data_IF_296378351171
#
_entry.id   IF_296378351171
#
_cell.length_a   1.000
_cell.length_b   1.000
_cell.length_c   1.000
_cell.angle_alpha   90.00
_cell.angle_beta   90.00
_cell.angle_gamma   90.00
#
_symmetry.space_group_name_H-M   'P 1'
#
loop_
_entity.id
_entity.type
_entity.pdbx_description
1 polymer ?
#
# COMPACT_ATOMS: atom_id res chain seq x y z
N UNK A 1 -16.52 -22.32 6.46
CA UNK A 1 -16.63 -21.39 6.32
C UNK A 1 -18.37 -21.01 6.50
N UNK A 2 -18.89 -20.13 7.81
CA UNK A 2 -20.70 -19.54 8.11
C UNK A 2 -20.54 -18.28 6.82
N UNK A 3 -21.44 -17.80 6.66
CA UNK A 3 -21.94 -16.75 5.87
C UNK A 3 -21.66 -15.42 6.45
N UNK A 4 -21.50 -15.09 8.19
CA UNK A 4 -21.54 -14.16 8.78
C UNK A 4 -19.59 -14.30 8.75
N UNK A 5 -18.90 -15.14 8.13
CA UNK A 5 -17.41 -15.32 8.64
C UNK A 5 -17.12 -14.26 7.00
N UNK A 6 -18.07 -15.00 5.90
CA UNK A 6 -17.38 -14.47 4.50
C UNK A 6 -18.07 -13.21 4.50
N UNK A 7 -18.92 -12.54 5.02
CA UNK A 7 -19.68 -11.14 4.94
C UNK A 7 -18.10 -10.09 5.77
N UNK A 8 -18.10 -10.44 6.97
CA UNK A 8 -16.95 -9.53 7.49
C UNK A 8 -15.59 -9.84 6.21
N UNK A 9 -15.34 -10.42 5.68
CA UNK A 9 -14.33 -10.95 4.81
C UNK A 9 -14.59 -9.86 3.45
N UNK A 10 -15.76 -9.93 2.85
CA UNK A 10 -16.21 -9.81 1.94
C UNK A 10 -16.32 -8.09 1.93
N UNK A 11 -16.45 -7.34 3.37
CA UNK A 11 -17.17 -6.19 3.33
C UNK A 11 -15.54 -5.81 3.19
N UNK A 12 -14.82 -6.30 3.95
CA UNK A 12 -13.64 -5.73 4.26
C UNK A 12 -12.81 -5.33 3.23
N UNK A 13 -12.98 -6.35 2.14
CA UNK A 13 -12.14 -6.43 0.87
C UNK A 13 -12.45 -5.67 0.07
N UNK A 14 -14.29 -4.91 -0.28
CA UNK A 14 -15.22 -4.14 -0.62
C UNK A 14 -14.59 -2.92 0.05
N UNK A 15 -14.16 -2.77 0.89
CA UNK A 15 -13.66 -1.06 1.75
C UNK A 15 -12.48 -1.00 1.23
N UNK A 16 -11.47 -2.04 1.42
CA UNK A 16 -10.32 -1.73 0.53
C UNK A 16 -9.95 -1.46 -0.75
N UNK A 17 -10.83 -2.32 -1.49
CA UNK A 17 -11.21 -2.21 -2.90
C UNK A 17 -11.55 -0.52 -3.24
N UNK A 18 -12.37 -0.10 -2.85
CA UNK A 18 -13.00 0.91 -2.92
C UNK A 18 -12.07 2.39 -2.57
N UNK A 19 -11.33 2.31 -1.58
CA UNK A 19 -10.10 3.53 -1.46
C UNK A 19 -9.43 3.30 -2.17
N UNK A 20 -9.07 1.98 -2.50
CA UNK A 20 -8.18 1.77 -4.09
C UNK A 20 -8.06 1.95 -5.07
N UNK A 21 -9.13 1.86 -5.29
CA UNK A 21 -9.94 2.63 -6.82
C UNK A 21 -10.10 3.97 -6.72
N UNK A 22 -10.63 4.46 -5.70
CA UNK A 22 -10.91 6.10 -5.38
C UNK A 22 -9.47 6.67 -5.45
N UNK A 23 -8.33 6.14 -5.20
CA UNK A 23 -6.84 6.56 -5.17
C UNK A 23 -6.42 6.67 -6.25
N UNK A 24 -6.57 5.55 -6.79
CA UNK A 24 -6.42 5.37 -8.40
C UNK A 24 -6.86 6.22 -9.28
N UNK A 25 -8.55 6.75 -8.86
CA UNK A 25 -9.21 7.15 -10.24
C UNK A 25 -8.66 9.30 -9.92
N UNK A 26 -8.47 9.33 -9.01
CA UNK A 26 -7.75 10.55 -8.31
C UNK A 26 -6.44 10.83 -9.04
N UNK A 27 -5.54 9.65 -8.81
CA UNK A 27 -4.15 10.03 -9.37
C UNK A 27 -4.04 9.73 -10.93
N UNK A 28 -4.77 9.28 -11.72
CA UNK A 28 -4.59 9.11 -12.98
C UNK A 28 -5.50 10.07 -13.37
N UNK A 29 -6.49 11.14 -12.84
CA UNK A 29 -6.77 12.42 -13.58
C UNK A 29 -5.64 13.50 -13.40
N UNK A 30 -4.60 13.45 -12.64
CA UNK A 30 -3.38 13.93 -12.51
C UNK A 30 -1.85 13.45 -13.38
N UNK A 31 -2.29 12.02 -13.64
CA UNK A 31 -1.42 11.35 -14.50
C UNK A 31 -2.12 12.17 -16.33
N UNK A 32 -3.11 12.48 -16.36
CA UNK A 32 -3.50 12.95 -17.98
C UNK A 32 -3.50 14.18 -18.19
N UNK A 33 -3.24 14.92 -17.13
CA UNK A 33 -2.38 15.81 -16.61
C UNK A 33 -0.81 16.52 -17.16
N UNK A 34 0.07 15.25 -16.74
CA UNK A 34 1.32 15.08 -16.64
C UNK A 34 1.25 14.41 -18.18
N UNK A 35 0.63 13.88 -18.97
CA UNK A 35 0.67 13.68 -20.14
C UNK A 35 0.72 14.60 -20.82
N UNK A 36 -0.50 15.76 -20.95
CA UNK A 36 -0.56 16.74 -21.69
C UNK A 36 0.21 17.81 -21.49
N UNK A 37 0.97 17.82 -20.52
CA UNK A 37 2.14 18.86 -20.13
C UNK A 37 3.33 18.45 -21.23
N UNK A 38 3.69 16.82 -21.03
CA UNK A 38 4.40 16.63 -21.87
C UNK A 38 3.98 16.72 -23.49
N UNK A 39 3.00 16.85 -23.41
CA UNK A 39 2.58 16.81 -25.08
C UNK A 39 2.95 18.70 -25.67
N UNK A 40 3.06 19.23 -24.64
CA UNK A 40 3.21 20.99 -24.77
C UNK A 40 2.02 21.74 -24.34
N UNK A 41 1.22 20.64 -24.00
CA UNK A 41 -0.21 21.42 -22.99
C UNK A 41 -0.81 21.90 -21.72
N UNK A 42 -0.11 23.03 -21.15
CA UNK A 42 0.22 23.06 -20.17
C UNK A 42 -1.01 23.71 -19.34
N UNK A 43 -1.44 22.69 -18.60
CA UNK A 43 -2.99 23.28 -17.66
C UNK A 43 -3.00 23.32 -16.27
N UNK A 44 -1.72 23.34 -16.07
CA UNK A 44 -1.67 23.51 -14.53
C UNK A 44 -2.10 24.92 -14.07
N UNK A 45 -1.83 26.15 -14.58
CA UNK A 45 -2.03 27.64 -14.42
C UNK A 45 -3.72 27.31 -14.33
N UNK A 46 -4.32 27.13 -15.06
CA UNK A 46 -6.22 26.66 -14.97
C UNK A 46 -6.68 26.30 -13.64
N UNK A 47 -5.97 25.31 -13.11
CA UNK A 47 -6.39 25.11 -12.05
C UNK A 47 -5.67 25.55 -10.32
N UNK A 48 -4.86 26.05 -10.86
CA UNK A 48 -4.64 26.37 -9.49
C UNK A 48 -6.00 27.72 -9.04
N UNK A 49 -5.50 27.59 -7.10
CA UNK A 49 -4.98 27.00 -6.61
C UNK A 49 -5.16 25.83 -6.27
N UNK A 50 -6.11 25.13 -6.46
CA UNK A 50 -6.19 23.41 -6.47
C UNK A 50 -5.51 22.63 -6.90
N UNK A 51 -4.21 23.09 -7.59
CA UNK A 51 -3.31 22.04 -7.70
C UNK A 51 -2.32 23.12 -8.11
N UNK A 52 -1.27 23.52 -7.15
CA UNK A 52 -0.42 24.45 -7.36
C UNK A 52 0.95 24.40 -8.30
N UNK A 53 1.14 23.35 -8.80
CA UNK A 53 2.45 22.49 -9.50
C UNK A 53 2.32 21.44 -10.08
N UNK A 54 3.20 21.64 -11.02
CA UNK A 54 3.37 20.22 -11.75
C UNK A 54 3.68 19.41 -11.13
N UNK A 55 4.90 19.63 -10.17
CA UNK A 55 5.30 18.98 -9.30
C UNK A 55 4.52 18.32 -7.60
N UNK A 56 3.34 19.21 -7.42
CA UNK A 56 2.32 18.83 -6.49
C UNK A 56 1.58 17.98 -7.27
N UNK A 57 0.99 17.92 -7.97
CA UNK A 57 0.08 16.83 -9.48
C UNK A 57 0.99 15.61 -8.89
N UNK A 58 2.29 15.68 -9.50
CA UNK A 58 3.20 14.20 -9.80
C UNK A 58 3.35 14.03 -8.33
N UNK A 59 3.08 14.42 -7.04
CA UNK A 59 3.57 13.89 -5.70
C UNK A 59 2.79 13.35 -5.84
N UNK A 60 1.30 14.04 -5.64
CA UNK A 60 -0.15 13.21 -5.62
C UNK A 60 -0.70 12.15 -6.37
N UNK A 61 -0.20 12.11 -7.99
CA UNK A 61 0.10 10.89 -8.41
C UNK A 61 0.57 10.10 -8.19
N UNK A 62 1.81 9.69 -7.97
CA UNK A 62 2.85 8.50 -7.33
C UNK A 62 2.31 8.44 -5.97
N UNK A 63 1.70 8.97 -4.89
CA UNK A 63 1.43 8.30 -3.76
C UNK A 63 0.44 7.90 -4.21
N UNK A 64 -0.91 8.60 -4.36
CA UNK A 64 -1.83 8.14 -4.76
C UNK A 64 -1.92 6.55 -5.77
N UNK A 65 -1.04 6.71 -6.46
CA UNK A 65 -1.20 5.17 -7.58
C UNK A 65 -0.11 4.58 -6.87
N UNK A 66 1.01 4.57 -7.00
CA UNK A 66 1.85 3.78 -6.62
C UNK A 66 1.80 2.67 -5.18
N UNK A 67 1.73 3.93 -4.12
CA UNK A 67 1.89 3.54 -2.72
C UNK A 67 -0.07 3.09 -1.91
N UNK A 68 -0.83 4.18 -2.35
CA UNK A 68 -2.25 3.86 -1.86
C UNK A 68 -2.77 2.62 -2.57
N UNK A 69 -3.29 3.03 -3.65
CA UNK A 69 -3.84 2.07 -4.34
C UNK A 69 -3.42 0.86 -4.64
N UNK A 70 -2.12 0.49 -4.97
CA UNK A 70 -1.72 -0.79 -5.04
C UNK A 70 -1.74 -1.53 -3.42
N UNK A 71 -1.06 -0.83 -2.27
CA UNK A 71 -1.87 -1.22 -0.83
C UNK A 71 -2.25 -1.61 -0.48
N UNK A 72 -3.44 -1.42 -0.45
CA UNK A 72 -5.13 -1.04 -0.09
C UNK A 72 -5.74 -2.06 -1.38
N UNK A 73 -5.66 -2.18 -2.34
CA UNK A 73 -5.69 -3.09 -3.71
C UNK A 73 -5.12 -4.49 -2.73
N UNK A 74 -3.97 -4.85 -2.34
CA UNK A 74 -3.18 -5.89 -1.93
C UNK A 74 -4.23 -6.16 -0.88
N UNK A 75 -4.28 -5.64 0.24
CA UNK A 75 -4.54 -5.92 1.48
C UNK A 75 -5.96 -6.70 1.58
N UNK A 76 -7.06 -6.16 0.43
CA UNK A 76 -7.96 -6.34 0.01
C UNK A 76 -8.16 -7.97 -0.60
N UNK A 77 -7.34 -7.88 -1.07
CA UNK A 77 -7.57 -8.91 -2.76
C UNK A 77 -6.66 -10.19 -1.47
N UNK A 78 -5.78 -10.11 -0.90
CA UNK A 78 -4.90 -11.37 -0.29
C UNK A 78 -5.87 -11.57 1.05
N UNK A 79 -6.54 -10.68 1.49
CA UNK A 79 -7.66 -11.23 2.55
C UNK A 79 -8.63 -11.76 2.39
N UNK A 80 -9.00 -11.76 0.88
CA UNK A 80 -10.11 -12.28 0.38
C UNK A 80 -9.71 -13.62 -0.30
N UNK A 81 -8.48 -13.80 -1.26
CA UNK A 81 -7.76 -14.87 -1.80
C UNK A 81 -7.89 -16.44 -0.84
N UNK A 82 -6.42 -15.44 0.21
CA UNK A 82 -6.31 -16.46 1.46
C UNK A 82 -7.49 -16.86 2.28
N UNK A 83 -8.45 -16.15 2.51
CA UNK A 83 -9.41 -16.95 3.79
C UNK A 83 -10.33 -17.75 2.35
N UNK A 84 -10.70 -17.83 1.14
CA UNK A 84 -11.47 -18.77 0.45
C UNK A 84 -10.29 -19.52 0.29
N UNK A 85 -8.99 -19.48 -0.17
CA UNK A 85 -7.86 -20.44 -0.73
C UNK A 85 -7.89 -21.61 0.45
N UNK A 86 -8.15 -21.10 1.55
CA UNK A 86 -7.98 -21.86 2.83
C UNK A 86 -8.91 -22.82 3.68
N UNK A 87 -10.13 -22.09 2.36
CA UNK A 87 -11.05 -22.44 3.13
C UNK A 87 -11.70 -22.33 4.83
N UNK A 88 -11.29 -21.20 5.36
CA UNK A 88 -11.78 -21.21 7.24
C UNK A 88 -11.57 -19.59 6.93
N UNK A 89 -12.17 -19.37 8.26
CA UNK A 89 -12.30 -17.68 8.68
C UNK A 89 -10.35 -17.07 8.56
N UNK A 90 -10.66 -15.87 8.60
CA UNK A 90 -9.60 -14.86 9.55
C UNK A 90 -9.76 -15.77 11.14
N UNK A 91 -8.38 -15.95 11.72
CA UNK A 91 -7.99 -16.43 13.15
C UNK A 91 -8.90 -15.14 14.17
N UNK A 92 -8.30 -13.94 13.59
CA UNK A 92 -8.52 -13.01 14.18
C UNK A 92 -9.13 -11.68 13.47
N UNK A 93 -10.53 -11.60 13.09
CA UNK A 93 -11.12 -10.80 11.95
C UNK A 93 -10.78 -9.49 12.57
N UNK A 94 -11.11 -9.06 13.52
CA UNK A 94 -10.64 -7.85 14.15
C UNK A 94 -9.25 -7.19 14.14
N UNK A 95 -8.00 -8.02 13.36
CA UNK A 95 -7.07 -7.41 13.45
C UNK A 95 -6.88 -6.58 11.74
N UNK A 96 -7.44 -7.53 10.79
CA UNK A 96 -7.59 -6.86 9.37
C UNK A 96 -8.71 -6.03 9.44
N UNK A 97 -9.41 -5.94 10.45
CA UNK A 97 -10.83 -4.61 10.41
C UNK A 97 -9.34 -3.58 11.33
N UNK A 98 -8.77 -3.79 11.95
CA UNK A 98 -7.96 -2.31 12.76
C UNK A 98 -7.24 -1.81 11.43
N UNK A 99 -6.71 -2.81 11.00
CA UNK A 99 -5.71 -2.83 9.79
C UNK A 99 -6.13 -2.09 8.56
N UNK A 100 -7.54 -1.95 8.29
CA UNK A 100 -7.98 -0.93 7.82
C UNK A 100 -8.30 0.37 7.73
N UNK A 101 -8.69 0.37 9.34
CA UNK A 101 -8.86 2.12 9.45
C UNK A 101 -7.62 2.75 9.62
N UNK A 102 -6.32 1.80 10.56
CA UNK A 102 -5.13 2.18 10.53
C UNK A 102 -4.40 2.51 9.33
N UNK A 103 -4.99 2.11 8.32
CA UNK A 103 -4.09 2.45 6.92
C UNK A 103 -5.29 3.42 6.55
N UNK A 104 -6.29 3.86 6.49
CA UNK A 104 -7.17 5.00 6.22
C UNK A 104 -6.92 6.25 7.05
N UNK A 105 -6.52 6.15 8.32
CA UNK A 105 -6.36 7.22 9.16
C UNK A 105 -4.79 7.76 8.46
N UNK A 106 -4.04 6.75 8.11
CA UNK A 106 -2.86 7.13 7.97
C UNK A 106 -2.75 8.12 6.40
N UNK A 107 -4.03 7.33 5.30
CA UNK A 107 -4.18 7.74 4.30
C UNK A 107 -4.76 9.79 4.35
N UNK A 108 -5.98 9.82 5.11
CA UNK A 108 -6.34 10.65 5.76
C UNK A 108 -5.02 11.86 6.18
N UNK A 109 -4.46 11.32 7.14
CA UNK A 109 -3.55 12.06 7.66
C UNK A 109 -2.42 12.47 6.51
N UNK A 110 -1.86 12.04 5.38
CA UNK A 110 -0.89 11.98 4.23
C UNK A 110 -1.91 13.26 3.81
N UNK A 111 -2.67 12.87 3.02
CA UNK A 111 -3.76 14.36 2.30
C UNK A 111 -3.63 14.97 2.68
N UNK A 112 -3.81 15.75 4.06
CA UNK A 112 -3.53 17.05 3.94
C UNK A 112 -1.98 18.10 3.98
N UNK A 113 -1.10 17.17 4.32
CA UNK A 113 0.16 17.73 3.88
C UNK A 113 -0.02 18.12 2.18
N UNK A 114 -0.60 17.18 1.26
CA UNK A 114 -0.52 16.29 0.24
C UNK A 114 -1.31 17.62 -0.77
N UNK A 115 -2.65 17.77 -0.33
CA UNK A 115 -3.40 18.86 -0.60
C UNK A 115 -3.35 20.51 -0.69
N UNK A 116 -3.03 20.64 0.58
CA UNK A 116 -2.28 22.23 0.86
C UNK A 116 -0.56 22.22 0.30
N UNK A 117 -0.17 21.70 -0.89
CA UNK A 117 1.26 21.96 -1.53
C UNK A 117 2.70 21.81 -0.15
N UNK A 118 2.01 21.24 1.05
CA UNK A 118 3.29 21.11 2.26
C UNK A 118 4.12 19.88 2.05
N UNK A 119 4.21 18.78 0.96
CA UNK A 119 5.07 17.64 0.70
C UNK A 119 5.16 17.45 -0.81
N UNK A 120 5.32 18.39 -1.47
CA UNK A 120 5.72 18.72 -3.22
C UNK A 120 7.10 17.64 -2.84
N UNK A 121 7.25 16.28 -2.64
CA UNK A 121 8.79 15.87 -2.40
C UNK A 121 8.83 14.24 -3.44
N UNK A 122 7.57 14.06 -4.52
CA UNK A 122 7.39 12.94 -5.13
C UNK A 122 7.12 12.21 -3.74
N UNK A 123 6.79 10.39 -4.52
CA UNK A 123 6.75 9.92 -3.87
C UNK A 123 7.56 9.05 -3.22
N UNK A 124 9.12 9.24 -3.79
CA UNK A 124 10.06 8.75 -3.01
C UNK A 124 10.81 10.23 -1.97
N UNK A 125 10.17 10.83 -1.71
CA UNK A 125 10.55 11.52 -0.64
C UNK A 125 11.95 12.06 0.04
N UNK A 126 12.86 12.16 -1.23
CA UNK A 126 14.28 12.25 -1.08
C UNK A 126 14.59 13.46 -0.68
N UNK A 127 15.59 13.17 1.09
CA UNK A 127 16.08 14.30 1.27
C UNK A 127 17.26 14.80 0.25
N UNK A 128 17.33 16.41 0.36
CA UNK A 128 16.95 17.27 1.75
C UNK A 128 15.59 17.78 0.83
N UNK A 129 15.06 17.28 -0.03
CA UNK A 129 13.63 17.88 0.12
C UNK A 129 12.68 17.17 1.11
N UNK A 130 12.25 18.05 2.09
CA UNK A 130 11.51 18.07 3.33
C UNK A 130 9.88 18.19 3.19
N UNK A 131 9.27 17.29 3.33
CA UNK A 131 7.65 17.61 3.52
C UNK A 131 7.27 18.09 5.17
N UNK A 132 6.02 18.41 5.19
CA UNK A 132 5.33 18.45 6.72
C UNK A 132 5.49 17.19 7.28
N UNK A 133 5.69 17.05 8.27
CA UNK A 133 5.71 15.82 8.99
C UNK A 133 4.93 14.80 8.83
N UNK A 134 3.47 15.46 8.97
CA UNK A 134 2.13 14.06 9.37
C UNK A 134 2.35 13.80 7.39
N UNK A 135 3.07 14.35 6.48
CA UNK A 135 3.16 13.51 5.67
C UNK A 135 3.74 12.02 5.81
N UNK A 136 5.00 12.03 6.21
CA UNK A 136 5.78 10.84 6.97
C UNK A 136 4.87 9.87 7.94
N UNK A 137 4.36 10.49 9.07
CA UNK A 137 3.75 9.93 10.05
C UNK A 137 2.52 9.09 9.25
N UNK A 138 1.70 9.64 7.98
CA UNK A 138 0.90 9.11 7.24
C UNK A 138 1.33 7.41 6.86
N UNK A 139 2.07 8.01 5.93
CA UNK A 139 2.49 7.10 5.37
C UNK A 139 3.48 6.07 6.36
N UNK A 140 3.65 5.86 7.18
CA UNK A 140 4.07 5.19 8.26
C UNK A 140 2.71 4.47 8.95
N UNK A 141 1.53 4.88 8.73
CA UNK A 141 0.52 4.38 9.19
C UNK A 141 0.02 3.47 8.65
N UNK A 142 -0.13 3.83 7.10
CA UNK A 142 -0.73 2.75 6.08
C UNK A 142 0.56 1.63 5.80
N UNK A 143 1.51 1.80 5.76
CA UNK A 143 2.70 0.83 6.05
C UNK A 143 2.34 0.01 7.49
N UNK A 144 2.63 0.48 8.39
CA UNK A 144 1.48 -0.18 9.61
C UNK A 144 0.44 -0.94 9.67
N UNK A 145 -0.43 -0.79 8.97
CA UNK A 145 -1.43 -1.21 8.81
C UNK A 145 -1.50 -2.24 8.00
N UNK A 146 -0.66 -2.48 6.61
CA UNK A 146 -0.61 -3.16 5.98
C UNK A 146 0.00 -4.52 6.36
N UNK A 147 0.84 -4.13 7.38
CA UNK A 147 1.76 -5.28 8.18
C UNK A 147 0.68 -6.01 9.11
N UNK A 148 0.19 -5.14 10.25
CA UNK A 148 -1.29 -6.20 10.73
C UNK A 148 -2.43 -6.84 9.79
N UNK A 149 -2.69 -6.61 8.66
CA UNK A 149 -3.24 -7.52 7.58
C UNK A 149 -2.38 -8.78 7.27
N UNK A 150 -1.04 -8.53 7.19
CA UNK A 150 0.44 -9.67 6.67
C UNK A 150 -0.21 -10.79 7.93
N UNK A 151 0.26 -10.21 9.38
CA UNK A 151 0.08 -10.67 10.09
C UNK A 151 -1.40 -11.59 10.91
N UNK A 152 -2.26 -11.13 10.26
CA UNK A 152 -3.68 -11.75 10.37
C UNK A 152 -3.79 -12.77 9.44
N UNK A 153 -3.49 -12.89 8.15
CA UNK A 153 -2.75 -13.81 7.49
C UNK A 153 -2.44 -14.91 7.89
N UNK A 154 -1.15 -14.71 8.41
CA UNK A 154 0.34 -15.39 8.55
C UNK A 154 -0.54 -15.88 10.45
N UNK A 155 -1.39 -15.75 11.01
CA UNK A 155 -1.97 -16.15 12.01
C UNK A 155 -3.11 -17.39 11.99
N UNK A 156 -4.13 -17.00 10.62
CA UNK A 156 -4.98 -17.15 10.17
C UNK A 156 -4.14 -18.77 9.51
N UNK A 157 -3.17 -18.74 8.77
CA UNK A 157 -2.51 -19.87 7.94
C UNK A 157 -1.66 -21.02 9.30
N UNK A 158 -1.26 -20.39 10.17
CA UNK A 158 -1.09 -21.09 11.20
C UNK A 158 -1.82 -21.96 11.99
N UNK A 159 -2.97 -21.35 12.01
CA UNK A 159 -4.10 -21.77 12.72
C UNK A 159 -4.42 -23.05 11.61
N UNK A 160 -4.52 -22.84 10.07
CA UNK A 160 -5.17 -23.60 8.98
C UNK A 160 -4.05 -25.13 9.13
N UNK A 161 -2.96 -24.81 9.33
CA UNK A 161 -1.25 -26.00 9.22
C UNK A 161 -1.90 -27.21 10.32
N UNK A 162 -2.15 -26.30 11.62
CA UNK A 162 -2.30 -27.52 13.04
C UNK A 162 -3.99 -28.35 12.07
N UNK A 163 -4.89 -27.68 11.72
CA UNK A 163 -5.81 -28.18 11.34
C UNK A 163 -5.69 -29.32 10.53
N UNK A 164 -4.45 -29.38 9.35
CA UNK A 164 -4.55 -29.89 8.28
C UNK A 164 -3.05 -30.51 8.21
N UNK A 165 -3.08 -31.27 9.57
CA UNK A 165 -1.25 -32.08 9.13
C UNK A 165 -0.96 -32.94 7.93
N UNK A 166 0.14 -32.47 7.38
CA UNK A 166 0.68 -33.38 5.87
C UNK A 166 -0.12 -32.93 4.94
N UNK A 167 -0.81 -32.19 5.50
CA UNK A 167 -1.45 -31.45 3.75
C UNK A 167 -0.70 -29.73 2.76
N UNK A 168 -0.78 -30.52 1.65
CA UNK A 168 0.40 -29.53 1.19
C UNK A 168 -0.57 -27.78 0.90
N UNK A 169 0.19 -26.77 1.29
CA UNK A 169 -0.72 -25.61 1.06
C UNK A 169 -1.48 -24.93 0.24
N UNK A 170 -2.29 -24.54 0.26
CA UNK A 170 -3.10 -24.54 -1.47
C UNK A 170 -2.34 -23.54 -1.97
N UNK A 171 -2.14 -22.94 -2.94
CA UNK A 171 -1.62 -22.14 -4.23
C UNK A 171 -1.09 -20.93 -3.65
N UNK A 172 -3.31 -20.49 -3.89
CA UNK A 172 -3.24 -18.91 -4.09
C UNK A 172 -3.14 -18.55 -2.05
N UNK A 173 -3.52 -19.34 -1.11
CA UNK A 173 -2.62 -18.82 -0.18
C UNK A 173 -1.40 -18.74 0.14
N UNK A 174 -0.10 -20.12 -0.63
CA UNK A 174 1.06 -19.67 -0.59
C UNK A 174 1.57 -18.79 -1.24
N UNK A 175 1.04 -18.30 -2.65
CA UNK A 175 1.50 -16.31 -2.94
C UNK A 175 1.43 -15.21 -2.40
N UNK A 176 -0.19 -15.58 -1.65
CA UNK A 176 -0.61 -14.25 -0.90
C UNK A 176 0.46 -14.05 0.58
N UNK A 177 0.53 -15.56 1.28
CA UNK A 177 1.12 -15.38 1.89
C UNK A 177 2.82 -15.10 2.15
N UNK A 178 3.03 -15.61 0.87
CA UNK A 178 5.21 -15.14 1.02
C UNK A 178 5.21 -13.91 0.47
N UNK A 179 4.43 -13.19 -0.41
CA UNK A 179 3.98 -11.98 -0.65
C UNK A 179 4.16 -10.86 0.73
N UNK A 180 3.13 -11.56 1.66
CA UNK A 180 3.06 -11.10 2.56
C UNK A 180 4.76 -10.59 3.46
N UNK A 181 4.90 -12.21 3.66
CA UNK A 181 6.48 -12.22 4.43
C UNK A 181 7.48 -11.04 3.83
N UNK A 182 7.61 -11.45 2.46
CA UNK A 182 8.66 -10.49 2.02
C UNK A 182 8.11 -8.95 2.23
N UNK A 183 7.66 -8.78 1.79
CA UNK A 183 6.87 -7.02 2.45
C UNK A 183 7.10 -6.93 3.39
N UNK A 184 7.04 -7.35 4.78
CA UNK A 184 7.33 -7.57 6.39
C UNK A 184 8.50 -6.96 6.36
N UNK A 185 9.42 -7.84 5.02
CA UNK A 185 10.96 -7.88 5.43
C UNK A 185 11.41 -6.51 4.97
N UNK A 186 10.87 -6.67 3.61
CA UNK A 186 11.06 -5.53 2.84
C UNK A 186 10.90 -4.04 3.44
N UNK A 187 9.82 -3.80 3.95
CA UNK A 187 9.39 -2.77 4.12
C UNK A 187 10.36 -2.30 5.79
N UNK A 188 11.00 -3.21 6.29
CA UNK A 188 12.15 -2.37 7.24
C UNK A 188 12.85 -1.22 7.06
N UNK A 189 13.26 -1.02 5.65
CA UNK A 189 14.33 0.03 5.20
C UNK A 189 13.42 1.05 5.08
N UNK A 190 12.45 1.35 4.61
CA UNK A 190 11.79 2.83 4.49
C UNK A 190 11.36 2.94 5.61
N UNK A 191 10.71 1.80 6.66
CA UNK A 191 9.98 2.41 7.88
C UNK A 191 10.95 3.14 8.90
N UNK A 192 13.03 2.40 8.78
CA UNK A 192 13.50 3.04 9.17
C UNK A 192 14.35 4.16 8.96
N UNK A 193 13.65 4.37 7.99
CA UNK A 193 14.57 5.43 7.16
C UNK A 193 13.35 7.11 7.65
N UNK A 194 12.17 6.49 7.88
CA UNK A 194 11.33 7.57 7.95
C UNK A 194 11.01 7.62 9.58
N UNK A 195 11.33 6.94 10.51
CA UNK A 195 11.05 6.60 11.82
C UNK A 195 12.57 7.63 12.18
N UNK A 196 13.75 6.99 12.10
CA UNK A 196 15.03 7.46 12.38
C UNK A 196 15.62 8.73 11.92
N UNK A 197 15.15 8.84 10.49
CA UNK A 197 15.79 9.56 9.60
C UNK A 197 14.68 11.02 9.13
N UNK A 198 13.92 10.59 8.73
CA UNK A 198 12.83 11.70 8.17
C UNK A 198 11.84 12.46 9.95
N UNK A 199 11.26 11.67 10.02
CA UNK A 199 10.36 12.37 11.60
C UNK A 199 10.93 13.21 12.20
N UNK A 200 12.08 12.72 12.78
CA UNK A 200 13.10 13.37 14.19
C UNK A 200 13.85 14.49 12.86
N UNK A 201 13.98 14.66 11.71
CA UNK A 201 14.71 15.92 10.84
C UNK A 201 13.55 16.85 10.72
N UNK A 202 12.03 16.17 10.37
CA UNK A 202 10.78 17.17 9.67
C UNK A 202 9.78 17.65 11.07
N UNK A 203 10.63 16.98 12.53
CA UNK A 203 9.94 17.76 13.79
C UNK A 203 10.94 18.87 13.94
N UNK A 204 12.03 19.30 13.78
CA UNK A 204 13.11 19.86 14.05
C UNK A 204 13.90 19.15 14.98
N UNK A 205 14.26 18.02 15.42
CA UNK A 205 14.73 17.10 16.79
C UNK A 205 15.93 17.15 16.22
N UNK A 206 16.55 17.21 14.79
CA UNK A 206 17.72 17.33 14.45
C UNK A 206 17.84 18.51 13.14
N UNK A 207 19.48 18.96 13.09
CA UNK A 207 19.17 19.80 12.18
C UNK A 207 19.24 19.62 10.61
N UNK A 208 19.79 18.15 9.91
CA UNK A 208 19.68 17.53 8.66
C UNK A 208 20.16 15.68 9.16
N UNK A 209 19.55 15.04 7.77
CA UNK A 209 19.79 13.82 7.57
C UNK A 209 20.69 13.16 6.37
N UNK A 210 21.53 12.31 6.56
CA UNK A 210 22.18 11.70 5.72
C UNK A 210 21.02 11.14 4.23
N UNK A 211 21.48 11.89 3.11
CA UNK A 211 20.89 11.64 1.99
C UNK A 211 21.25 10.25 1.29
N UNK A 212 22.75 10.12 1.05
CA UNK A 212 23.13 8.64 0.71
C UNK A 212 22.70 8.01 1.66
N UNK A 213 22.49 7.43 3.14
CA UNK A 213 21.56 6.80 3.87
C UNK A 213 20.41 6.59 3.49
N UNK A 214 19.27 7.68 3.65
CA UNK A 214 18.09 7.53 3.58
C UNK A 214 17.54 6.84 2.22
N UNK A 215 18.35 7.15 0.89
CA UNK A 215 18.12 6.84 -0.38
C UNK A 215 18.14 4.89 -0.29
N UNK A 216 19.46 4.57 0.47
CA UNK A 216 20.19 3.32 1.01
C UNK A 216 18.92 2.31 1.01
N UNK A 217 18.29 3.14 2.19
CA UNK A 217 17.25 2.17 3.33
C UNK A 217 15.80 2.16 1.98
N UNK A 218 15.47 3.72 1.44
CA UNK A 218 14.85 3.40 0.71
C UNK A 218 14.64 2.72 -0.53
N UNK A 219 15.68 2.11 -0.90
CA UNK A 219 15.80 1.61 -2.05
C UNK A 219 15.88 -0.08 -1.75
N UNK A 220 16.33 -0.31 -0.32
CA UNK A 220 16.07 -1.51 0.30
C UNK A 220 14.77 -1.79 0.43
N UNK A 221 14.04 -1.18 0.35
CA UNK A 221 11.91 -1.25 0.53
C UNK A 221 11.55 -1.06 -1.03
N UNK A 222 12.58 -0.37 -2.60
CA UNK A 222 11.77 0.42 -2.87
C UNK A 222 12.19 -0.80 -4.24
N UNK A 223 12.81 -1.50 -4.30
CA UNK A 223 13.00 -2.80 -5.15
C UNK A 223 11.92 -4.05 -4.99
N UNK A 224 11.49 -4.64 -3.37
CA UNK A 224 10.46 -5.52 -3.18
C UNK A 224 9.48 -4.60 -3.30
N UNK A 225 9.00 -3.26 -3.65
CA UNK A 225 8.12 -3.07 -3.43
C UNK A 225 7.05 -3.30 -4.97
N UNK A 226 7.84 -3.05 -5.78
CA UNK A 226 7.55 -3.18 -7.42
C UNK A 226 6.89 -4.73 -7.50
N UNK A 227 7.63 -5.91 -6.85
CA UNK A 227 7.53 -6.86 -6.64
C UNK A 227 5.55 -7.29 -5.94
N UNK A 228 6.14 -6.44 -5.44
CA UNK A 228 4.78 -6.23 -3.90
C UNK A 228 3.42 -6.17 -4.77
N UNK A 229 3.46 -4.83 -5.63
CA UNK A 229 2.57 -4.75 -6.49
C UNK A 229 2.02 -5.73 -7.73
N UNK A 230 3.03 -6.67 -8.29
CA UNK A 230 2.93 -7.56 -9.00
C UNK A 230 2.66 -9.00 -9.03
N UNK A 231 3.14 -9.42 -7.96
CA UNK A 231 2.93 -10.71 -7.21
C UNK A 231 1.01 -10.82 -6.80
N UNK A 232 -0.28 -9.90 -6.85
CA UNK A 232 -1.09 -10.29 -6.52
C UNK A 232 -1.97 -10.53 -8.06
N UNK A 233 -1.24 -9.43 -9.42
CA UNK A 233 -1.55 -10.12 -10.71
C UNK A 233 -1.31 -11.29 -11.06
N UNK A 234 -0.03 -11.81 -10.59
CA UNK A 234 0.44 -13.30 -10.83
C UNK A 234 0.23 -14.36 -10.04
N UNK A 235 -0.52 -14.24 -9.24
CA UNK A 235 -1.81 -15.09 -8.33
C UNK A 235 -3.15 -15.19 -9.25
N UNK A 236 -3.16 -14.37 -9.55
CA UNK A 236 -4.68 -14.09 -10.42
C UNK A 236 -4.24 -14.68 -11.56
N UNK A 237 -3.76 -14.50 -12.15
CA UNK A 237 -3.03 -15.09 -13.38
C UNK A 237 -2.56 -16.32 -13.35
N UNK A 238 -1.81 -16.51 -12.60
CA UNK A 238 -1.46 -18.39 -12.29
C UNK A 238 -2.66 -19.11 -11.91
N UNK A 239 -3.60 -18.84 -10.99
CA UNK A 239 -4.46 -19.48 -10.07
C UNK A 239 -5.91 -19.08 -10.18
N UNK A 240 -6.44 -17.78 -11.14
CA UNK A 240 -7.49 -17.76 -11.43
C UNK A 240 -8.13 -17.56 -12.91
N UNK A 241 -7.14 -16.93 -14.07
CA UNK A 241 -7.36 -16.48 -15.20
C UNK A 241 -7.41 -17.70 -15.69
N UNK A 242 -6.44 -19.03 -15.65
CA UNK A 242 -7.00 -20.22 -16.55
C UNK A 242 -8.34 -20.96 -16.44
N UNK A 243 -8.62 -20.52 -15.11
CA UNK A 243 -10.14 -21.08 -14.67
C UNK A 243 -11.41 -20.43 -15.41
N UNK A 244 -10.95 -19.29 -15.80
CA UNK A 244 -11.89 -17.91 -16.51
C UNK A 244 -11.79 -18.14 -17.81
N UNK A 245 -10.70 -19.02 -18.39
CA UNK A 245 -10.84 -19.32 -19.97
C UNK A 245 -11.16 -20.39 -20.01
N UNK A 246 -11.54 -21.32 -19.31
CA UNK A 246 -11.48 -22.75 -19.22
C UNK A 246 -10.27 -23.48 -19.67
N UNK A 247 -9.03 -23.11 -19.34
CA UNK A 247 -8.29 -23.85 -19.37
C UNK A 247 -7.39 -24.21 -18.16
N UNK A 248 -6.66 -24.53 -17.65
CA UNK A 248 -5.31 -25.23 -16.47
C UNK A 248 -4.00 -24.62 -16.34
#
# INVERSE_FOLDING_TARGET
>A
MTEKDLAVVDRLTGLNIGVATGALSVGLLLGVLQGLEHAGFDFYPYIAPAIATYYQGLTIHGVLNALVWTTFFICGFFTFATVRSLDRPLRYPWLNQAAFYVMLAGLLITAYPLLTNLASVLYTFYPPLMAHWAFYVGLTLVVVGSWMVGWGLMLTYSAWRKENPGVRTPFIALGALITMVMWQIATLGVASEILFLLIPWSLGFVEGTDPLLARTLFWYFGHPLVYFWLLPAYVSWYAMLPAQTNGK
#
